data_IF_777013312242
#
_entry.id   IF_777013312242
#
_cell.length_a   1.000
_cell.length_b   1.000
_cell.length_c   1.000
_cell.angle_alpha   90.00
_cell.angle_beta   90.00
_cell.angle_gamma   90.00
#
_symmetry.space_group_name_H-M   'P 1'
#
loop_
_entity.id
_entity.type
_entity.pdbx_description
1 polymer ?
#
# COMPACT_ATOMS: atom_id res chain seq x y z
N UNK A 1 11.09 13.45 -23.22
CA UNK A 1 10.68 12.02 -23.28
C UNK A 1 11.16 11.81 -21.30
N UNK A 2 12.29 12.07 -21.17
CA UNK A 2 12.74 11.78 -19.49
C UNK A 2 11.35 13.07 -18.64
N UNK A 3 11.21 13.88 -19.04
CA UNK A 3 10.08 14.59 -18.15
C UNK A 3 8.91 13.38 -17.82
N UNK A 4 8.34 13.22 -18.74
CA UNK A 4 7.24 12.65 -18.75
C UNK A 4 6.93 10.89 -17.78
N UNK A 5 8.34 10.45 -18.29
CA UNK A 5 8.70 9.43 -17.73
C UNK A 5 8.96 9.92 -15.85
N UNK A 6 9.52 10.81 -15.51
CA UNK A 6 9.43 11.48 -14.48
C UNK A 6 8.04 11.79 -13.84
N UNK A 7 7.45 12.28 -14.56
CA UNK A 7 5.77 12.89 -14.16
C UNK A 7 4.84 10.84 -13.31
N UNK A 8 5.73 9.98 -13.70
CA UNK A 8 4.87 8.74 -13.37
C UNK A 8 5.45 8.10 -12.00
N UNK A 9 5.18 8.87 -10.69
CA UNK A 9 5.07 8.40 -9.66
C UNK A 9 5.10 6.61 -9.10
N UNK A 10 3.68 6.48 -9.87
CA UNK A 10 3.13 5.50 -9.67
C UNK A 10 4.13 3.99 -10.44
N UNK A 11 4.83 4.88 -11.55
CA UNK A 11 5.66 3.13 -12.05
C UNK A 11 6.55 3.15 -11.11
N UNK A 12 7.56 4.04 -10.91
CA UNK A 12 8.72 3.88 -9.83
C UNK A 12 8.29 3.39 -8.84
N UNK A 13 6.98 3.63 -8.28
CA UNK A 13 6.25 2.68 -7.06
C UNK A 13 6.61 1.33 -7.42
N UNK A 14 5.53 1.04 -8.17
CA UNK A 14 5.48 0.33 -8.83
C UNK A 14 6.85 -0.94 -8.77
N UNK A 15 7.71 -0.40 -9.41
CA UNK A 15 9.08 -1.32 -9.63
C UNK A 15 9.70 -0.81 -8.09
N UNK A 16 9.62 -0.14 -7.51
CA UNK A 16 10.24 -0.47 -6.43
C UNK A 16 9.69 -1.51 -5.28
N UNK A 17 8.23 -1.61 -5.37
CA UNK A 17 7.38 -2.79 -4.71
C UNK A 17 7.77 -4.31 -5.52
N UNK A 18 8.61 -4.03 -6.58
CA UNK A 18 8.57 -5.46 -7.25
C UNK A 18 10.41 -5.56 -6.78
N UNK A 19 10.91 -5.01 -7.04
CA UNK A 19 12.36 -5.00 -6.77
C UNK A 19 13.05 -5.39 -5.27
N UNK A 20 12.33 -4.83 -3.98
CA UNK A 20 12.63 -4.54 -2.91
C UNK A 20 12.16 -6.58 -2.16
N UNK A 21 13.16 -6.92 -1.69
CA UNK A 21 12.94 -8.32 -0.89
C UNK A 21 12.21 -7.73 0.17
N UNK A 22 10.99 -9.08 0.15
CA UNK A 22 9.98 -9.35 1.07
C UNK A 22 10.45 -8.43 2.28
N UNK A 23 11.24 -8.84 3.22
CA UNK A 23 11.48 -8.34 4.15
C UNK A 23 11.46 -6.90 4.51
N UNK A 24 12.29 -6.34 3.60
CA UNK A 24 12.79 -4.83 3.32
C UNK A 24 11.57 -4.12 3.20
N UNK A 25 10.90 -4.81 2.24
CA UNK A 25 9.65 -4.30 1.87
C UNK A 25 8.87 -3.79 3.19
N UNK A 26 8.40 -5.50 3.60
CA UNK A 26 7.58 -5.01 5.30
C UNK A 26 8.11 -4.05 6.12
N UNK A 27 9.16 -3.97 6.35
CA UNK A 27 10.41 -3.11 7.27
C UNK A 27 9.53 -1.55 6.61
N UNK A 28 9.66 -1.67 5.31
CA UNK A 28 9.50 0.21 4.98
C UNK A 28 7.83 0.10 5.16
N UNK A 29 7.30 -0.65 4.80
CA UNK A 29 5.91 -0.20 4.95
C UNK A 29 5.64 0.37 6.61
N UNK A 30 6.24 -0.59 7.19
CA UNK A 30 5.67 -0.45 8.88
C UNK A 30 6.54 0.92 9.08
N UNK A 31 7.62 1.53 8.50
CA UNK A 31 7.72 2.84 8.75
C UNK A 31 6.75 3.78 8.40
N UNK A 32 5.85 3.46 7.50
CA UNK A 32 5.66 4.38 6.73
C UNK A 32 3.78 4.40 7.23
N UNK A 33 3.20 2.98 7.26
CA UNK A 33 1.91 3.25 8.06
C UNK A 33 1.80 2.59 9.59
N UNK A 34 3.09 1.89 10.42
CA UNK A 34 3.02 1.64 11.16
C UNK A 34 2.52 -0.32 11.10
N UNK A 35 2.78 -0.78 12.14
CA UNK A 35 2.55 -1.88 12.52
C UNK A 35 1.03 -2.76 12.01
N UNK A 36 0.28 -2.29 13.24
CA UNK A 36 -1.23 -2.23 12.81
C UNK A 36 -1.99 -2.18 12.18
N UNK A 37 -1.75 -1.55 11.15
CA UNK A 37 -2.02 -0.96 9.99
C UNK A 37 -1.72 -2.32 9.05
N UNK A 38 -0.49 -2.30 8.65
CA UNK A 38 0.36 -3.03 7.98
C UNK A 38 -0.16 -5.00 8.30
N UNK A 39 0.07 -5.20 9.20
CA UNK A 39 -1.05 -6.52 9.34
C UNK A 39 -2.44 -6.22 9.11
N UNK A 40 -3.28 -4.98 9.67
CA UNK A 40 -4.89 -4.96 9.15
C UNK A 40 -4.91 -5.03 7.42
N UNK A 41 -4.19 -4.46 6.59
CA UNK A 41 -4.01 -4.85 5.40
C UNK A 41 -3.63 -6.35 4.50
N UNK A 42 -2.33 -6.77 5.02
CA UNK A 42 -2.13 -8.10 5.16
C UNK A 42 -3.12 -9.43 5.01
N UNK A 43 -4.34 -8.84 5.96
CA UNK A 43 -5.13 -10.05 6.20
C UNK A 43 -4.62 -11.09 7.28
N UNK A 44 -3.33 -10.24 8.75
CA UNK A 44 -3.35 -11.44 9.88
C UNK A 44 -3.44 -10.48 10.63
N UNK A 45 -3.88 -11.08 11.96
CA UNK A 45 -4.86 -10.67 13.24
C UNK A 45 -3.49 -10.12 14.10
N UNK A 46 -2.04 -10.44 14.39
CA UNK A 46 -0.97 -10.54 15.11
C UNK A 46 0.02 -10.00 14.77
N UNK A 47 0.35 -8.54 15.12
CA UNK A 47 1.55 -7.43 14.88
C UNK A 47 2.90 -8.77 14.81
N UNK A 48 2.78 -9.31 15.54
CA UNK A 48 4.13 -10.66 15.55
C UNK A 48 4.03 -11.23 14.44
N UNK A 49 3.34 -11.71 13.75
CA UNK A 49 3.28 -12.27 12.47
C UNK A 49 4.12 -10.99 11.51
N UNK A 50 3.54 -9.64 11.60
CA UNK A 50 4.56 -8.93 10.60
C UNK A 50 6.21 -8.96 11.09
N UNK A 51 5.85 -8.95 12.16
CA UNK A 51 7.60 -8.71 13.16
C UNK A 51 8.35 -10.15 12.00
N UNK A 52 7.47 -11.63 12.53
CA UNK A 52 8.28 -12.75 11.82
C UNK A 52 8.64 -12.19 9.95
N UNK A 53 7.63 -11.53 9.38
CA UNK A 53 8.00 -11.56 8.13
C UNK A 53 9.14 -10.67 7.88
N UNK A 54 9.46 -9.52 8.95
CA UNK A 54 10.91 -8.61 8.61
C UNK A 54 11.99 -9.54 9.24
N UNK A 55 12.06 -10.61 10.08
CA UNK A 55 12.88 -11.47 10.49
C UNK A 55 13.19 -12.66 9.52
N UNK A 56 12.40 -12.26 8.39
CA UNK A 56 12.80 -13.70 7.30
C UNK A 56 11.75 -14.43 7.22
N UNK A 57 10.70 -14.74 7.87
CA UNK A 57 9.86 -15.82 7.50
C UNK A 57 8.93 -15.47 5.96
N UNK A 58 8.86 -16.47 5.69
CA UNK A 58 7.48 -16.46 4.32
C UNK A 58 6.79 -16.46 4.55
N UNK A 59 5.67 -15.55 4.09
CA UNK A 59 4.37 -15.19 4.51
C UNK A 59 3.46 -16.60 3.18
N UNK A 60 2.53 -16.88 3.53
CA UNK A 60 1.29 -17.82 2.96
C UNK A 60 0.65 -16.85 1.98
N UNK A 61 0.13 -18.28 0.79
CA UNK A 61 -0.93 -17.27 0.16
C UNK A 61 -0.65 -16.33 -0.49
N UNK A 62 -1.89 -15.08 -0.03
CA UNK A 62 -1.83 -13.68 -1.08
C UNK A 62 -1.21 -12.77 -0.48
N UNK A 63 -0.74 -12.58 0.69
CA UNK A 63 -0.04 -12.03 1.72
C UNK A 63 0.83 -11.02 1.03
N UNK A 64 1.79 -11.70 0.36
CA UNK A 64 3.01 -10.66 -0.18
C UNK A 64 2.55 -10.22 -1.30
N UNK A 65 1.46 -10.49 -2.67
CA UNK A 65 1.14 -10.19 -3.20
C UNK A 65 0.52 -8.71 -2.99
N UNK A 66 -0.38 -8.60 -1.99
CA UNK A 66 -1.44 -8.07 -1.34
C UNK A 66 -0.40 -6.81 -0.96
N UNK A 67 0.88 -7.14 -0.06
CA UNK A 67 1.55 -6.09 0.79
C UNK A 67 2.27 -5.29 -0.51
N UNK A 68 2.88 -6.09 -1.52
CA UNK A 68 4.05 -5.45 -2.16
C UNK A 68 2.97 -4.32 -2.94
N UNK A 69 1.48 -4.61 -3.42
CA UNK A 69 0.23 -3.59 -3.67
C UNK A 69 0.10 -2.62 -2.75
N UNK A 70 -0.06 -3.22 -1.37
CA UNK A 70 -0.32 -2.31 -0.33
C UNK A 70 1.16 -0.84 -0.44
N UNK A 71 2.11 -1.59 -0.92
CA UNK A 71 3.45 -0.60 -0.94
C UNK A 71 3.26 0.17 -2.14
N UNK A 72 2.67 -0.13 -2.81
CA UNK A 72 2.87 0.78 -4.10
C UNK A 72 2.34 2.11 -3.75
N UNK A 73 0.79 1.50 -3.30
CA UNK A 73 -0.15 2.88 -3.13
C UNK A 73 0.54 3.84 -2.52
N UNK A 74 0.90 3.02 -0.77
CA UNK A 74 1.47 4.18 0.15
C UNK A 74 2.63 4.69 -0.64
N UNK A 75 3.92 4.56 -1.27
CA UNK A 75 4.57 5.37 -2.32
C UNK A 75 4.40 6.45 -2.65
N UNK A 76 3.25 5.51 -3.43
CA UNK A 76 2.54 6.59 -3.99
C UNK A 76 1.93 8.06 -3.97
N UNK A 77 1.35 8.14 -2.66
CA UNK A 77 0.99 8.84 -1.53
C UNK A 77 1.82 9.80 -1.02
N UNK A 78 2.72 9.01 -0.27
CA UNK A 78 3.88 9.32 0.40
C UNK A 78 4.98 9.96 -0.31
N UNK A 79 4.81 10.19 -1.58
CA UNK A 79 5.38 11.32 -2.45
C UNK A 79 5.19 12.98 -2.11
N UNK A 80 3.76 12.93 -1.44
CA UNK A 80 3.20 14.28 -1.65
C UNK A 80 2.58 14.57 -0.21
N UNK A 81 2.42 13.59 0.46
CA UNK A 81 1.70 13.93 2.08
C UNK A 81 2.71 12.85 3.14
N UNK A 82 2.55 13.27 4.42
CA UNK A 82 3.12 12.98 5.31
C UNK A 82 2.47 11.33 5.84
N UNK A 83 3.05 10.73 6.62
CA UNK A 83 2.78 9.47 7.01
C UNK A 83 1.70 9.15 7.30
N UNK A 84 1.38 10.53 8.47
CA UNK A 84 -0.03 10.93 9.18
C UNK A 84 -1.17 11.13 8.54
N UNK A 85 -1.22 12.27 6.91
CA UNK A 85 -1.55 11.78 6.09
C UNK A 85 -2.73 10.67 5.24
N UNK A 86 -1.66 9.98 5.13
CA UNK A 86 -1.60 8.94 4.02
C UNK A 86 -2.02 7.28 4.97
N UNK A 87 -2.05 7.35 6.51
CA UNK A 87 -2.59 6.55 7.04
C UNK A 87 -3.76 6.86 7.29
N UNK A 88 -4.82 8.64 7.24
CA UNK A 88 -5.90 8.70 7.49
C UNK A 88 -6.36 8.63 6.09
N UNK A 89 -5.41 8.37 4.79
CA UNK A 89 -6.62 8.42 3.58
C UNK A 89 -6.93 6.92 3.72
N UNK A 90 -5.90 6.27 4.03
CA UNK A 90 -6.37 4.30 4.25
C UNK A 90 -7.17 4.44 4.71
N UNK A 91 -7.46 5.01 6.10
CA UNK A 91 -8.59 4.57 7.33
C UNK A 91 -10.10 4.73 7.22
N UNK A 92 -10.01 6.06 5.76
CA UNK A 92 -11.16 6.96 6.01
C UNK A 92 -12.06 6.52 4.49
N UNK A 93 -13.14 6.80 4.54
CA UNK A 93 -13.96 6.42 4.10
C UNK A 93 -13.83 7.74 2.47
N UNK A 94 -13.76 6.68 1.61
CA UNK A 94 -13.35 7.47 0.42
C UNK A 94 -14.32 7.57 -0.87
N UNK A 95 -14.57 8.80 -1.20
CA UNK A 95 -15.91 8.94 -2.32
C UNK A 95 -15.71 8.54 -3.72
N UNK A 96 -14.60 8.07 -4.57
CA UNK A 96 -13.75 7.83 -5.16
C UNK A 96 -14.16 5.99 -5.36
N UNK A 97 -14.25 5.19 -4.19
CA UNK A 97 -14.69 3.63 -4.05
C UNK A 97 -16.01 3.69 -3.65
N UNK A 98 -16.75 4.33 -3.90
CA UNK A 98 -18.16 4.66 -3.51
C UNK A 98 -18.37 3.97 -1.98
N UNK A 99 -17.66 5.47 -1.61
CA UNK A 99 -17.26 5.70 0.07
C UNK A 99 -17.09 4.16 0.78
N UNK A 100 -16.03 3.38 0.32
CA UNK A 100 -15.72 2.21 0.78
C UNK A 100 -13.80 2.75 1.26
N UNK A 101 -13.17 1.86 2.74
CA UNK A 101 -12.15 2.14 3.11
C UNK A 101 -10.87 1.16 2.41
N UNK A 102 -10.35 2.13 1.91
CA UNK A 102 -9.57 1.55 0.95
C UNK A 102 -8.62 0.26 1.86
N UNK A 103 -8.51 1.10 2.88
CA UNK A 103 -7.72 -0.44 4.33
C UNK A 103 -8.07 -1.44 4.12
N UNK A 104 -9.72 -1.53 3.54
CA UNK A 104 -10.35 -2.79 4.10
C UNK A 104 -10.61 -3.46 2.64
N UNK A 105 -10.78 -2.45 1.67
CA UNK A 105 -10.44 -3.46 0.02
C UNK A 105 -8.99 -4.07 -0.38
N UNK A 106 -7.90 -3.45 0.49
CA UNK A 106 -7.05 -4.24 0.54
C UNK A 106 -6.81 -5.28 1.17
N UNK A 107 -8.01 -5.63 2.42
CA UNK A 107 -7.65 -6.68 3.25
C UNK A 107 -8.54 -7.60 2.32
N UNK A 108 -9.73 -7.29 2.36
CA UNK A 108 -10.47 -8.02 2.23
C UNK A 108 -11.01 -8.64 0.49
N UNK A 109 -10.44 -7.57 -0.29
CA UNK A 109 -11.09 -7.55 -1.33
C UNK A 109 -10.12 -8.28 -2.56
N UNK A 110 -10.74 -8.84 -3.30
CA UNK A 110 -10.01 -10.08 -4.57
C UNK A 110 -9.52 -9.11 -5.44
N UNK A 111 -7.67 -8.85 -5.00
CA UNK A 111 -6.63 -8.04 -5.42
C UNK A 111 -6.90 -7.55 -7.15
N UNK A 112 -6.81 -8.69 -8.24
CA UNK A 112 -6.95 -7.54 -9.31
C UNK A 112 -8.49 -7.17 -9.33
N UNK A 113 -9.39 -7.33 -8.85
CA UNK A 113 -10.45 -6.44 -9.12
C UNK A 113 -10.32 -5.36 -8.65
N UNK A 114 -9.73 -5.15 -6.84
CA UNK A 114 -9.46 -3.80 -6.33
C UNK A 114 -8.56 -2.82 -6.17
N UNK A 115 -7.07 -3.65 -7.32
CA UNK A 115 -5.81 -2.93 -7.30
C UNK A 115 -6.23 -1.68 -8.48
N UNK A 116 -6.86 -1.55 -9.16
CA UNK A 116 -6.75 -0.50 -10.15
C UNK A 116 -7.96 0.23 -9.41
N UNK A 117 -8.94 -0.15 -8.57
CA UNK A 117 -9.57 0.64 -7.83
C UNK A 117 -9.07 1.74 -6.76
N UNK A 118 -8.48 1.55 -6.13
CA UNK A 118 -7.52 1.82 -5.16
C UNK A 118 -6.49 2.59 -5.60
N UNK A 119 -6.03 2.18 -6.45
CA UNK A 119 -4.57 3.40 -7.38
C UNK A 119 -5.82 4.01 -7.65
N UNK A 120 -6.30 4.08 -8.48
CA UNK A 120 -7.30 5.40 -9.31
C UNK A 120 -7.39 6.40 -8.17
N UNK A 121 -8.03 5.67 -7.27
CA UNK A 121 -8.48 7.05 -5.90
C UNK A 121 -7.45 7.39 -5.16
N UNK A 122 -6.23 7.01 -5.29
CA UNK A 122 -4.76 7.42 -4.66
C UNK A 122 -3.87 8.11 -5.92
N UNK A 123 -4.10 8.18 -6.99
CA UNK A 123 -3.94 9.34 -8.09
C UNK A 123 -5.22 10.08 -8.15
N UNK A 124 -6.58 10.33 -8.21
CA UNK A 124 -7.32 11.41 -7.82
C UNK A 124 -6.93 12.19 -6.20
N UNK A 125 -6.69 11.57 -5.40
CA UNK A 125 -6.55 12.28 -4.12
C UNK A 125 -5.03 13.31 -4.47
N UNK A 126 -4.34 12.74 -5.31
CA UNK A 126 -2.60 13.39 -5.04
C UNK A 126 -3.10 14.51 -6.34
N UNK A 127 -3.96 14.23 -7.37
CA UNK A 127 -4.57 15.16 -8.31
C UNK A 127 -4.87 16.04 -7.44
N UNK A 128 -6.17 16.10 -7.17
CA UNK A 128 -7.39 16.82 -6.28
C UNK A 128 -7.11 17.57 -5.51
N UNK A 129 -5.77 17.07 -4.70
CA UNK A 129 -5.54 17.72 -3.25
C UNK A 129 -4.11 18.41 -2.87
#
# INVERSE_FOLDING_TARGET
MTALAMARPDLAAHKEALSLEFPQLVSRLVSLIGRKLSAYVAGVKDVRTVDSWIAGTQPYGEVEPRLRFAFQVVRVLSEHDSPRIVQAWLMGVNPELGDRVPARLLREGELDAVAPEVLGAARAFIAGG
#
